data_IF_635504368972
#
_entry.id   IF_635504368972
#
_cell.length_a   1.000
_cell.length_b   1.000
_cell.length_c   1.000
_cell.angle_alpha   90.00
_cell.angle_beta   90.00
_cell.angle_gamma   90.00
#
_symmetry.space_group_name_H-M   'P 1'
#
loop_
_entity.id
_entity.type
_entity.pdbx_description
1 polymer ?
#
# COMPACT_ATOMS: atom_id res chain seq x y z
N UNK A 1 -16.79 24.86 1.32
CA UNK A 1 -16.03 25.74 2.90
C UNK A 1 -14.68 25.76 2.75
N UNK A 2 -14.41 26.54 2.33
CA UNK A 2 -12.78 26.92 3.18
C UNK A 2 -12.10 27.73 1.87
N UNK A 3 -11.70 28.74 2.27
CA UNK A 3 -11.09 29.98 1.59
C UNK A 3 -9.53 29.91 2.69
N UNK A 4 -8.26 29.59 2.20
CA UNK A 4 -7.31 31.10 1.91
C UNK A 4 -6.37 30.90 1.00
N UNK A 5 -6.07 32.28 0.67
CA UNK A 5 -4.33 31.97 -0.41
C UNK A 5 -3.15 32.25 0.46
N UNK A 6 -2.15 32.43 -0.05
CA UNK A 6 -1.25 33.49 -0.44
C UNK A 6 0.11 33.48 0.38
N UNK A 7 1.29 33.18 -0.44
CA UNK A 7 2.59 33.93 0.01
C UNK A 7 3.28 34.44 -1.33
N UNK A 8 3.25 35.94 -2.03
CA UNK A 8 4.27 36.34 -2.59
C UNK A 8 5.70 35.78 -1.86
N UNK A 9 6.79 36.23 -3.28
CA UNK A 9 7.78 37.28 -3.25
C UNK A 9 8.67 37.50 -4.19
N UNK A 10 8.74 38.40 -4.06
CA UNK A 10 10.06 39.57 -4.32
C UNK A 10 11.35 38.57 -6.07
N UNK A 11 11.37 39.40 -6.92
CA UNK A 11 12.47 40.14 -7.44
C UNK A 11 13.81 40.36 -7.80
N UNK A 12 13.56 40.23 -9.16
CA UNK A 12 14.60 40.90 -9.68
C UNK A 12 14.74 41.67 -10.61
N UNK A 13 14.74 43.08 -10.17
CA UNK A 13 14.89 44.26 -11.37
C UNK A 13 16.53 44.13 -12.08
N UNK A 14 16.62 44.58 -13.74
CA UNK A 14 17.57 44.60 -14.18
C UNK A 14 17.42 45.56 -15.24
N UNK A 15 17.50 46.73 -14.70
CA UNK A 15 17.78 48.07 -15.47
C UNK A 15 18.82 48.21 -16.02
N UNK A 16 18.82 48.28 -17.47
CA UNK A 16 20.15 48.71 -18.06
C UNK A 16 19.54 49.85 -18.75
N UNK A 17 20.72 50.85 -18.61
CA UNK A 17 20.82 52.29 -18.98
C UNK A 17 21.30 53.09 -20.77
N UNK A 18 20.32 53.91 -20.70
CA UNK A 18 20.32 54.34 -21.60
C UNK A 18 21.87 54.67 -22.63
N UNK A 19 22.08 55.43 -23.85
CA UNK A 19 22.91 56.18 -24.21
C UNK A 19 22.11 56.94 -25.33
N UNK A 20 21.37 57.90 -25.02
CA UNK A 20 21.34 58.77 -26.36
C UNK A 20 22.29 59.30 -27.41
N UNK A 21 22.47 59.47 -28.48
CA UNK A 21 23.41 60.01 -29.23
C UNK A 21 22.62 61.17 -29.57
N UNK A 22 22.93 62.70 -29.37
CA UNK A 22 22.32 63.26 -29.30
C UNK A 22 23.11 64.44 -30.61
N UNK A 23 22.84 63.95 -31.90
CA UNK A 23 23.14 65.15 -32.99
C UNK A 23 22.05 66.26 -32.85
N UNK A 24 22.51 67.25 -32.96
CA UNK A 24 22.10 68.78 -33.01
C UNK A 24 21.81 68.73 -34.99
N UNK A 25 20.40 69.34 -35.32
CA UNK A 25 20.44 69.83 -36.62
C UNK A 25 20.71 70.63 -36.75
N UNK A 26 21.69 71.50 -37.96
CA UNK A 26 21.65 73.13 -38.54
C UNK A 26 20.23 73.57 -38.75
N UNK A 27 20.24 74.19 -37.86
CA UNK A 27 18.93 75.49 -38.76
C UNK A 27 19.04 76.11 -40.23
N UNK A 28 18.36 75.50 -41.45
CA UNK A 28 18.16 75.89 -42.21
C UNK A 28 16.95 76.22 -42.66
N UNK A 29 17.05 77.69 -42.79
CA UNK A 29 15.62 78.53 -43.46
C UNK A 29 15.25 77.94 -44.30
N UNK A 30 14.28 76.61 -44.68
CA UNK A 30 13.85 76.74 -45.80
C UNK A 30 12.57 77.65 -46.05
N UNK A 31 12.62 77.92 -47.27
CA UNK A 31 11.48 78.73 -47.41
C UNK A 31 9.95 77.72 -47.87
N UNK A 32 8.92 78.86 -47.44
CA UNK A 32 7.46 78.37 -47.47
C UNK A 32 7.74 76.90 -48.55
N UNK A 33 8.08 75.84 -48.26
CA UNK A 33 7.46 74.58 -48.64
C UNK A 33 5.44 74.73 -49.14
N UNK A 34 5.05 75.59 -50.14
CA UNK A 34 3.80 75.03 -50.06
C UNK A 34 4.53 73.86 -50.40
N UNK A 35 3.02 72.68 -49.97
CA UNK A 35 3.18 71.44 -49.71
C UNK A 35 2.54 70.88 -50.89
N UNK A 36 3.07 70.76 -52.12
CA UNK A 36 2.78 70.25 -53.43
C UNK A 36 3.24 68.85 -53.17
N UNK A 37 2.32 68.30 -52.47
CA UNK A 37 2.61 66.42 -52.24
C UNK A 37 1.07 66.09 -51.24
N UNK A 38 0.92 64.88 -51.86
CA UNK A 38 -0.96 64.39 -51.07
C UNK A 38 -0.82 64.22 -49.80
N UNK A 39 -1.05 64.94 -48.95
CA UNK A 39 -0.99 64.89 -47.69
C UNK A 39 -2.02 63.75 -47.04
N UNK A 40 -3.22 63.81 -47.54
CA UNK A 40 -4.42 63.28 -47.36
C UNK A 40 -4.53 62.16 -47.65
N UNK A 41 -3.51 61.55 -48.77
CA UNK A 41 -3.32 60.30 -48.92
C UNK A 41 -2.42 59.64 -47.88
N UNK A 42 -1.35 60.52 -46.88
CA UNK A 42 -0.35 60.01 -46.19
C UNK A 42 -1.00 59.81 -44.78
N UNK A 43 -2.26 60.71 -44.65
CA UNK A 43 -3.07 60.82 -43.84
C UNK A 43 -4.15 59.58 -43.62
N UNK A 44 -4.49 58.69 -44.67
CA UNK A 44 -4.96 57.72 -45.16
C UNK A 44 -4.48 56.51 -44.64
N UNK A 45 -3.11 56.35 -45.27
CA UNK A 45 -2.18 55.60 -45.34
C UNK A 45 -1.61 55.45 -43.49
N UNK A 46 -1.69 56.53 -43.02
CA UNK A 46 -1.19 56.24 -41.17
C UNK A 46 -2.52 56.05 -40.63
N UNK A 47 -3.41 56.23 -40.74
CA UNK A 47 -4.96 55.56 -40.47
C UNK A 47 -4.79 54.12 -40.35
N UNK A 48 -4.62 53.52 -41.91
CA UNK A 48 -4.43 52.34 -42.25
C UNK A 48 -3.72 51.45 -41.35
N UNK A 49 -2.41 52.16 -41.54
CA UNK A 49 -1.14 51.48 -40.32
C UNK A 49 -1.74 51.50 -39.29
N UNK A 50 -2.21 52.26 -38.45
CA UNK A 50 -2.83 52.79 -37.46
C UNK A 50 -4.10 51.33 -36.84
N UNK A 51 -4.44 51.47 -37.76
CA UNK A 51 -6.00 50.02 -37.84
C UNK A 51 -5.23 48.80 -37.73
N UNK A 52 -4.53 48.34 -38.83
CA UNK A 52 -3.46 47.38 -39.05
C UNK A 52 -3.08 46.96 -37.91
N UNK A 53 -2.06 47.67 -37.29
CA UNK A 53 -1.70 47.68 -36.04
C UNK A 53 -2.57 47.01 -34.73
N UNK A 54 -3.47 47.79 -34.77
CA UNK A 54 -4.36 47.46 -33.40
C UNK A 54 -4.97 45.87 -34.17
N UNK A 55 -5.15 45.58 -35.71
CA UNK A 55 -5.76 44.03 -35.72
C UNK A 55 -4.35 43.19 -35.16
N UNK A 56 -3.68 43.60 -35.69
CA UNK A 56 -2.05 42.64 -35.63
C UNK A 56 -2.13 42.27 -33.69
N UNK A 57 -2.33 43.20 -33.18
CA UNK A 57 -1.85 42.95 -31.67
C UNK A 57 -2.86 42.29 -30.79
N UNK A 58 -4.73 42.56 -31.49
CA UNK A 58 -5.63 41.76 -31.16
C UNK A 58 -5.37 40.37 -31.73
N UNK A 59 -4.69 39.85 -32.79
CA UNK A 59 -4.71 38.63 -33.51
C UNK A 59 -3.82 38.31 -32.39
N UNK A 60 -2.58 38.62 -31.88
CA UNK A 60 -1.19 38.17 -31.03
C UNK A 60 -2.07 37.80 -29.77
N UNK A 61 -2.68 38.65 -29.01
CA UNK A 61 -2.94 38.65 -27.79
C UNK A 61 -4.17 37.22 -27.88
N UNK A 62 -4.76 37.34 -29.13
CA UNK A 62 -5.95 36.00 -28.55
C UNK A 62 -5.28 35.05 -29.10
N UNK A 63 -3.71 34.43 -30.21
CA UNK A 63 -2.88 33.88 -29.74
C UNK A 63 -2.54 33.45 -29.08
N UNK A 64 -2.07 34.25 -27.93
CA UNK A 64 -0.99 33.86 -26.80
C UNK A 64 -2.39 33.24 -25.63
N UNK A 65 -3.48 34.06 -25.72
CA UNK A 65 -4.60 33.30 -24.97
C UNK A 65 -5.13 31.55 -25.59
N UNK A 66 -5.14 31.75 -26.59
CA UNK A 66 -5.20 30.04 -27.33
C UNK A 66 -3.90 29.33 -27.12
N UNK A 67 -2.61 29.20 -26.92
CA UNK A 67 -1.79 28.60 -26.68
C UNK A 67 -1.88 28.55 -25.47
N UNK A 68 -2.11 29.63 -24.21
CA UNK A 68 -1.69 29.22 -22.78
C UNK A 68 -3.09 28.01 -22.58
N UNK A 69 -4.07 28.37 -22.85
CA UNK A 69 -5.32 27.51 -22.93
C UNK A 69 -4.86 26.16 -23.65
N UNK A 70 -3.96 26.01 -24.65
CA UNK A 70 -3.90 24.43 -25.02
C UNK A 70 -2.63 24.26 -23.80
N UNK A 71 -1.73 24.71 -23.31
CA UNK A 71 -0.69 24.17 -22.31
C UNK A 71 -1.33 23.56 -20.68
N UNK A 72 -2.70 24.08 -21.08
CA UNK A 72 -3.43 23.90 -19.43
C UNK A 72 -4.10 22.84 -19.82
N UNK A 73 -4.55 22.73 -20.76
CA UNK A 73 -5.82 21.87 -21.72
C UNK A 73 -4.45 20.00 -21.22
N UNK A 74 -3.37 20.38 -21.93
CA UNK A 74 -2.35 19.13 -22.08
C UNK A 74 -1.71 18.96 -21.07
N UNK A 75 -1.65 19.29 -19.57
CA UNK A 75 -1.52 19.67 -18.39
C UNK A 75 -2.59 18.66 -17.18
N UNK A 76 -3.81 18.98 -17.75
CA UNK A 76 -4.99 18.62 -17.17
C UNK A 76 -5.32 16.61 -18.16
N UNK A 77 -5.09 16.87 -19.32
CA UNK A 77 -5.09 15.53 -19.80
C UNK A 77 -4.32 14.45 -19.33
N UNK A 78 -3.12 15.08 -19.15
CA UNK A 78 -1.95 14.30 -18.31
C UNK A 78 -2.37 13.59 -16.99
N UNK A 79 -2.82 14.98 -16.34
CA UNK A 79 -3.45 14.32 -14.64
C UNK A 79 -4.31 12.96 -14.97
N UNK A 80 -5.05 13.38 -15.62
CA UNK A 80 -6.65 12.53 -15.94
C UNK A 80 -6.50 11.42 -16.31
N UNK A 81 -5.20 10.98 -17.31
CA UNK A 81 -5.02 9.98 -17.50
C UNK A 81 -3.91 9.41 -16.03
N UNK A 82 -2.88 9.99 -15.42
CA UNK A 82 -2.40 9.25 -14.14
C UNK A 82 -3.15 8.84 -12.93
N UNK A 83 -4.60 9.87 -12.91
CA UNK A 83 -6.10 9.53 -12.34
C UNK A 83 -6.12 8.20 -12.49
N UNK A 84 -6.60 8.17 -13.92
CA UNK A 84 -7.44 6.90 -14.24
C UNK A 84 -5.84 5.85 -14.38
N UNK A 85 -4.81 6.07 -14.45
CA UNK A 85 -3.95 4.52 -14.36
C UNK A 85 -3.80 4.11 -12.70
N UNK A 86 -3.92 5.21 -12.18
CA UNK A 86 -4.15 4.75 -10.11
C UNK A 86 -5.34 4.01 -9.88
N UNK A 87 -6.63 4.67 -10.25
CA UNK A 87 -7.61 4.16 -10.96
C UNK A 87 -7.68 3.05 -10.34
N UNK A 88 -7.62 2.48 -11.73
CA UNK A 88 -7.02 1.29 -12.11
C UNK A 88 -6.13 0.28 -11.59
N UNK A 89 -5.15 0.57 -10.88
CA UNK A 89 -4.10 -0.24 -10.05
C UNK A 89 -4.98 -0.37 -8.57
N UNK A 90 -6.06 0.34 -8.22
CA UNK A 90 -6.67 0.47 -6.95
C UNK A 90 -7.50 -0.78 -6.95
N UNK A 91 -8.44 -0.61 -8.28
CA UNK A 91 -9.24 -1.69 -8.79
C UNK A 91 -8.60 -2.82 -8.67
N UNK A 92 -7.71 -3.20 -9.34
CA UNK A 92 -6.66 -4.74 -9.33
C UNK A 92 -6.65 -4.79 -7.86
N UNK A 93 -5.69 -4.49 -7.37
CA UNK A 93 -5.72 -4.68 -5.85
C UNK A 93 -6.80 -5.10 -5.51
N UNK A 94 -8.04 -3.66 -5.18
CA UNK A 94 -9.51 -4.39 -3.95
C UNK A 94 -10.01 -5.66 -4.60
N UNK A 95 -9.62 -6.12 -6.29
CA UNK A 95 -9.94 -7.84 -6.57
C UNK A 95 -9.04 -8.65 -6.00
N UNK A 96 -7.77 -8.15 -6.02
CA UNK A 96 -6.68 -9.54 -5.50
C UNK A 96 -6.97 -9.39 -4.10
N UNK A 97 -7.29 -9.11 -3.26
CA UNK A 97 -7.92 -8.93 -1.79
C UNK A 97 -9.14 -9.23 -1.09
N UNK A 98 -10.08 -9.30 -2.26
CA UNK A 98 -11.59 -10.21 -2.58
C UNK A 98 -11.58 -11.34 -2.92
N UNK A 99 -10.33 -11.73 -3.55
CA UNK A 99 -10.29 -13.05 -3.72
C UNK A 99 -9.36 -14.06 -2.38
N UNK A 100 -8.09 -13.06 -1.91
CA UNK A 100 -7.66 -14.23 -1.14
C UNK A 100 -8.71 -13.87 0.44
N UNK A 101 -9.81 -13.04 0.20
CA UNK A 101 -10.98 -13.32 1.44
C UNK A 101 -11.42 -14.12 1.19
N UNK A 102 -11.67 -14.33 0.04
CA UNK A 102 -12.87 -15.58 -0.43
C UNK A 102 -12.04 -16.79 0.03
N UNK A 103 -10.76 -16.96 -0.32
CA UNK A 103 -9.60 -18.07 0.14
C UNK A 103 -9.74 -18.59 1.48
N UNK A 104 -9.77 -17.50 2.60
CA UNK A 104 -9.55 -17.74 3.76
C UNK A 104 -10.75 -18.22 3.97
N UNK A 105 -11.89 -17.64 4.03
CA UNK A 105 -13.42 -17.96 4.51
C UNK A 105 -13.14 -19.50 3.98
N UNK A 106 -13.55 -20.07 2.78
CA UNK A 106 -13.24 -21.06 2.48
C UNK A 106 -12.61 -22.15 3.50
N UNK A 107 -11.31 -21.95 3.53
CA UNK A 107 -10.41 -22.49 3.94
C UNK A 107 -10.85 -22.55 6.02
N UNK A 108 -11.21 -21.52 6.35
CA UNK A 108 -12.07 -21.63 7.47
C UNK A 108 -13.23 -22.55 7.99
N UNK A 109 -14.32 -22.56 6.68
CA UNK A 109 -14.93 -23.47 6.48
C UNK A 109 -14.77 -24.81 6.64
N UNK A 110 -13.80 -25.32 5.98
CA UNK A 110 -13.23 -26.26 5.72
C UNK A 110 -12.66 -27.01 6.80
N UNK A 111 -11.86 -25.95 7.64
CA UNK A 111 -11.17 -26.30 9.29
C UNK A 111 -12.12 -26.52 9.88
N UNK A 112 -13.67 -25.71 10.53
CA UNK A 112 -14.85 -25.58 10.98
C UNK A 112 -15.01 -27.16 11.07
N UNK A 113 -15.31 -27.83 9.44
CA UNK A 113 -16.12 -29.12 8.79
C UNK A 113 -15.05 -30.26 9.22
N UNK A 114 -13.59 -29.79 9.55
CA UNK A 114 -12.63 -31.11 10.23
C UNK A 114 -12.89 -31.08 11.32
N UNK A 115 -12.77 -29.81 12.12
CA UNK A 115 -13.23 -29.81 13.86
C UNK A 115 -14.36 -30.33 14.17
N UNK A 116 -15.48 -30.48 13.34
CA UNK A 116 -16.53 -31.24 13.47
C UNK A 116 -16.65 -32.46 13.64
N UNK A 117 -15.96 -32.95 12.61
CA UNK A 117 -15.70 -34.23 12.55
C UNK A 117 -15.29 -35.33 13.22
N UNK A 118 -13.90 -34.28 13.49
CA UNK A 118 -12.90 -35.06 14.69
C UNK A 118 -13.48 -34.50 16.49
N UNK A 119 -14.25 -33.96 16.92
CA UNK A 119 -15.19 -33.73 17.83
C UNK A 119 -16.36 -34.76 18.07
N UNK A 120 -16.30 -35.39 16.64
CA UNK A 120 -17.51 -36.43 16.67
C UNK A 120 -17.37 -37.70 17.03
N UNK A 121 -15.74 -37.72 16.19
CA UNK A 121 -14.95 -39.28 16.69
C UNK A 121 -14.20 -39.03 17.89
N UNK A 122 -13.98 -37.93 18.44
CA UNK A 122 -13.66 -38.02 19.81
C UNK A 122 -14.54 -38.45 20.69
N UNK A 123 -15.86 -38.08 20.60
CA UNK A 123 -16.94 -38.22 21.77
C UNK A 123 -17.02 -39.70 21.37
N UNK A 124 -17.69 -40.20 19.80
CA UNK A 124 -17.63 -41.78 19.84
C UNK A 124 -16.46 -42.59 20.21
N UNK A 125 -15.28 -42.26 20.60
CA UNK A 125 -14.12 -43.14 21.05
C UNK A 125 -14.49 -43.35 22.86
N UNK A 126 -14.51 -41.72 23.11
CA UNK A 126 -14.80 -41.28 24.68
C UNK A 126 -15.97 -42.47 24.60
N UNK A 127 -17.23 -42.92 24.18
CA UNK A 127 -18.38 -43.57 24.67
C UNK A 127 -18.15 -45.07 24.91
N UNK A 128 -16.86 -45.64 23.49
CA UNK A 128 -17.05 -46.55 23.67
C UNK A 128 -15.48 -47.37 24.25
N UNK A 129 -14.79 -46.26 24.96
CA UNK A 129 -13.93 -46.22 26.07
C UNK A 129 -14.62 -46.50 26.93
N UNK A 130 -15.54 -45.86 27.69
CA UNK A 130 -16.79 -46.09 28.74
C UNK A 130 -17.01 -47.14 28.97
N UNK A 131 -17.56 -47.83 27.56
CA UNK A 131 -18.44 -49.05 27.32
C UNK A 131 -17.97 -49.94 27.85
N UNK A 132 -16.58 -50.36 27.10
CA UNK A 132 -15.62 -51.40 27.73
C UNK A 132 -14.85 -51.77 28.66
N UNK A 133 -14.54 -50.22 29.42
CA UNK A 133 -13.94 -50.14 30.80
C UNK A 133 -14.96 -50.45 31.83
N UNK A 134 -16.80 -50.51 31.61
CA UNK A 134 -17.78 -50.58 32.94
C UNK A 134 -18.31 -51.66 32.17
N UNK A 135 -17.92 -52.30 31.45
CA UNK A 135 -18.65 -53.47 30.83
C UNK A 135 -17.19 -54.77 31.17
N UNK A 136 -17.34 -55.63 30.05
CA UNK A 136 -16.32 -56.48 29.67
C UNK A 136 -15.09 -56.09 30.46
N UNK A 137 -14.06 -55.21 30.60
CA UNK A 137 -13.09 -55.16 31.02
C UNK A 137 -13.16 -55.21 32.87
N UNK A 138 -14.53 -54.22 33.40
CA UNK A 138 -14.15 -54.46 34.89
C UNK A 138 -14.83 -56.45 35.05
N UNK A 139 -15.53 -56.82 34.31
CA UNK A 139 -16.00 -58.11 34.74
C UNK A 139 -14.67 -59.46 34.84
N UNK A 140 -13.55 -59.14 33.21
CA UNK A 140 -12.25 -59.63 33.63
C UNK A 140 -11.15 -59.62 34.50
N UNK A 141 -11.48 -58.15 35.04
CA UNK A 141 -10.27 -57.67 35.84
C UNK A 141 -10.73 -58.11 37.20
N UNK A 142 -12.21 -58.32 37.46
CA UNK A 142 -12.53 -58.76 38.69
C UNK A 142 -12.05 -60.37 38.98
N UNK A 143 -12.24 -61.19 37.58
CA UNK A 143 -12.47 -62.70 38.10
C UNK A 143 -10.55 -62.58 37.79
N UNK A 144 -9.83 -62.13 36.69
CA UNK A 144 -8.23 -62.30 37.08
C UNK A 144 -7.78 -61.56 38.91
N UNK A 145 -8.04 -60.51 39.29
CA UNK A 145 -7.63 -60.52 40.60
C UNK A 145 -8.16 -61.59 41.48
N UNK A 146 -9.23 -62.12 41.63
CA UNK A 146 -9.60 -63.15 42.12
C UNK A 146 -8.86 -64.25 41.91
N UNK A 147 -8.76 -64.95 40.68
CA UNK A 147 -7.61 -66.04 40.60
C UNK A 147 -6.19 -65.62 41.35
N UNK A 148 -5.36 -64.26 41.20
CA UNK A 148 -4.44 -63.82 41.71
C UNK A 148 -4.54 -64.25 43.09
N UNK A 149 -5.06 -63.81 43.78
CA UNK A 149 -5.62 -64.06 45.21
C UNK A 149 -5.50 -65.15 45.47
N UNK A 150 -6.48 -66.13 44.72
CA UNK A 150 -6.31 -67.73 45.08
C UNK A 150 -4.66 -68.38 44.97
N UNK A 151 -3.88 -67.17 44.28
CA UNK A 151 -2.07 -67.69 43.89
C UNK A 151 -1.81 -66.96 44.63
N UNK A 152 -2.20 -66.24 45.82
CA UNK A 152 -1.21 -65.67 46.71
C UNK A 152 -0.34 -64.80 45.73
N UNK A 153 -1.09 -63.94 44.45
CA UNK A 153 -0.33 -62.97 43.88
C UNK A 153 -1.27 -61.28 44.35
N UNK A 154 -0.14 -60.57 43.94
CA UNK A 154 -1.03 -58.75 44.01
C UNK A 154 -1.88 -58.73 42.99
N UNK A 155 -2.74 -57.77 43.46
CA UNK A 155 -4.03 -57.18 42.27
C UNK A 155 -3.23 -56.71 41.18
N UNK A 156 -4.18 -56.71 39.94
CA UNK A 156 -3.45 -56.10 38.92
C UNK A 156 -3.54 -54.31 39.03
N UNK A 157 -2.64 -53.51 38.68
CA UNK A 157 -2.68 -52.22 38.27
C UNK A 157 -3.59 -51.53 37.75
N UNK A 158 -4.34 -50.26 37.99
CA UNK A 158 -5.59 -49.91 37.29
C UNK A 158 -5.66 -49.56 36.39
N UNK A 159 -6.59 -49.53 35.67
CA UNK A 159 -6.32 -48.91 34.22
C UNK A 159 -6.18 -47.51 34.10
N UNK A 160 -6.57 -47.12 35.01
CA UNK A 160 -6.09 -45.40 34.82
C UNK A 160 -4.27 -45.17 34.81
N UNK A 161 -3.95 -46.24 36.32
CA UNK A 161 -2.16 -46.23 35.94
C UNK A 161 -1.38 -46.48 35.01
N UNK A 162 -1.69 -47.20 34.15
CA UNK A 162 -1.26 -47.99 33.05
C UNK A 162 -1.58 -46.26 31.64
N UNK A 163 -2.43 -46.25 31.70
CA UNK A 163 -2.54 -44.78 30.97
C UNK A 163 -2.23 -43.48 31.28
N UNK A 164 -2.20 -43.08 32.37
CA UNK A 164 -1.51 -42.20 33.27
C UNK A 164 0.57 -42.36 32.86
N UNK A 165 0.88 -43.70 32.59
CA UNK A 165 1.97 -43.87 32.23
C UNK A 165 2.22 -43.82 30.99
N UNK A 166 1.45 -44.45 30.21
CA UNK A 166 1.47 -44.12 28.65
C UNK A 166 1.58 -42.58 27.83
N UNK A 167 0.68 -41.72 28.59
CA UNK A 167 0.20 -40.30 28.56
C UNK A 167 1.66 -39.67 28.51
N UNK A 168 2.14 -40.05 29.98
CA UNK A 168 3.72 -39.37 30.29
C UNK A 168 4.37 -40.24 29.17
N UNK A 169 4.73 -41.03 28.86
CA UNK A 169 5.38 -41.67 27.76
C UNK A 169 5.48 -40.70 26.02
N UNK A 170 3.89 -40.87 25.73
CA UNK A 170 3.56 -39.62 24.84
C UNK A 170 4.17 -38.56 25.14
N UNK A 171 3.72 -37.87 26.06
CA UNK A 171 4.33 -35.98 26.38
C UNK A 171 6.33 -36.69 26.56
N UNK A 172 7.04 -37.54 26.61
CA UNK A 172 8.07 -37.43 26.59
C UNK A 172 8.49 -37.38 25.35
N UNK A 173 7.87 -38.59 24.31
CA UNK A 173 8.49 -38.99 22.95
C UNK A 173 8.02 -37.62 22.49
N UNK A 174 7.02 -36.96 22.60
CA UNK A 174 6.76 -35.59 21.70
C UNK A 174 8.02 -34.53 22.05
N UNK A 175 8.43 -34.72 23.41
CA UNK A 175 9.42 -33.63 23.85
C UNK A 175 11.01 -33.99 23.09
N UNK A 176 11.11 -35.27 23.42
CA UNK A 176 12.27 -35.90 22.53
C UNK A 176 12.38 -35.57 20.90
N UNK A 177 11.07 -35.77 20.39
CA UNK A 177 11.20 -35.63 18.69
C UNK A 177 11.54 -34.01 18.31
N UNK A 178 10.81 -33.41 19.32
CA UNK A 178 11.35 -32.07 18.91
C UNK A 178 10.18 -31.48 17.95
N UNK A 179 9.48 -29.98 18.32
CA UNK A 179 8.60 -29.49 17.90
C UNK A 179 8.59 -29.11 16.10
N UNK A 180 8.34 -30.04 15.36
CA UNK A 180 8.90 -30.12 13.72
C UNK A 180 7.29 -30.64 13.15
N UNK A 181 6.53 -31.07 13.59
CA UNK A 181 5.57 -32.25 12.32
C UNK A 181 3.66 -32.09 13.06
N UNK A 182 3.40 -31.14 13.69
CA UNK A 182 2.38 -31.24 14.26
C UNK A 182 1.45 -29.79 13.65
N UNK A 183 1.71 -29.36 12.46
CA UNK A 183 1.27 -28.87 11.88
C UNK A 183 0.52 -29.54 10.26
N UNK A 184 -0.66 -29.60 9.36
CA UNK A 184 -0.56 -30.23 8.54
C UNK A 184 -0.46 -29.29 7.63
N UNK A 185 0.57 -29.82 6.78
CA UNK A 185 0.31 -29.18 5.36
C UNK A 185 -0.36 -27.93 4.63
N UNK A 186 0.17 -26.52 4.89
CA UNK A 186 -0.08 -26.19 3.96
C UNK A 186 0.93 -25.49 3.38
N UNK A 187 1.98 -26.73 2.39
CA UNK A 187 2.97 -26.89 1.42
C UNK A 187 2.29 -26.87 0.11
N UNK A 188 2.68 -25.63 -0.35
CA UNK A 188 2.43 -25.27 -1.70
C UNK A 188 1.73 -24.11 -2.28
N UNK A 189 2.47 -22.60 -2.27
CA UNK A 189 2.86 -22.26 -3.63
C UNK A 189 4.20 -21.55 -3.73
N UNK A 190 4.96 -21.98 -4.17
CA UNK A 190 6.79 -21.78 -4.94
C UNK A 190 5.94 -19.99 -5.23
N UNK A 191 6.86 -18.87 -4.72
CA UNK A 191 7.50 -17.53 -5.46
C UNK A 191 8.89 -17.93 -5.97
N UNK A 192 9.26 -18.16 -6.79
CA UNK A 192 10.40 -18.57 -7.31
C UNK A 192 10.69 -16.76 -7.80
N UNK A 193 11.34 -16.05 -7.01
CA UNK A 193 11.43 -15.03 -7.56
C UNK A 193 12.81 -15.01 -8.67
N UNK A 194 12.28 -15.07 -9.60
CA UNK A 194 13.31 -15.06 -11.36
C UNK A 194 12.53 -13.82 -12.06
N UNK A 195 13.36 -13.03 -11.30
CA UNK A 195 13.78 -11.59 -12.62
C UNK A 195 14.77 -12.32 -12.91
N UNK A 196 14.84 -12.59 -14.30
CA UNK A 196 16.01 -12.23 -15.36
C UNK A 196 15.07 -11.87 -16.59
N UNK A 197 14.67 -10.76 -17.13
CA UNK A 197 14.85 -9.87 -18.29
C UNK A 197 14.95 -8.48 -17.99
N UNK A 198 15.85 -7.98 -17.81
CA UNK A 198 16.48 -6.39 -18.06
C UNK A 198 17.61 -6.54 -18.56
N UNK A 199 17.64 -6.72 -20.55
CA UNK A 199 18.82 -6.59 -21.31
C UNK A 199 18.97 -4.46 -21.18
N UNK A 200 20.02 -4.31 -20.38
CA UNK A 200 20.63 -3.18 -20.78
C UNK A 200 22.32 -3.13 -20.32
N UNK A 201 23.03 -3.39 -21.35
CA UNK A 201 24.72 -3.19 -21.28
C UNK A 201 25.03 -2.27 -19.99
N UNK A 202 26.59 -2.46 -19.07
CA UNK A 202 27.42 -1.99 -18.16
C UNK A 202 27.89 -2.67 -17.24
N UNK A 203 29.73 -2.47 -17.56
CA UNK A 203 30.70 -3.70 -17.03
C UNK A 203 30.53 -2.76 -15.08
N UNK A 204 30.95 -4.09 -14.58
CA UNK A 204 31.70 -4.15 -13.20
C UNK A 204 31.55 -3.82 -11.83
N UNK A 205 31.42 -4.77 -10.89
CA UNK A 205 31.28 -4.12 -9.43
C UNK A 205 32.87 -4.07 -8.83
N UNK A 206 32.91 -3.51 -7.70
CA UNK A 206 32.56 -3.98 -6.46
C UNK A 206 32.32 -3.27 -4.82
N UNK A 207 31.05 -4.05 -4.35
CA UNK A 207 30.98 -4.65 -2.84
C UNK A 207 31.05 -3.35 -2.22
N UNK A 208 29.88 -3.25 -0.94
CA UNK A 208 29.73 -2.85 0.35
C UNK A 208 28.61 -3.62 0.64
N UNK A 209 28.63 -4.25 2.65
CA UNK A 209 27.81 -5.08 2.85
C UNK A 209 26.40 -3.73 3.73
N UNK A 210 25.48 -4.80 4.07
CA UNK A 210 24.18 -4.01 4.56
C UNK A 210 24.64 -3.61 5.96
N UNK A 211 24.79 -2.84 6.18
CA UNK A 211 25.03 -2.03 7.60
C UNK A 211 23.60 -2.17 8.20
N UNK A 212 24.13 -2.84 9.97
CA UNK A 212 22.86 -2.92 10.59
C UNK A 212 21.85 -1.66 11.03
N UNK A 213 20.79 -2.20 10.71
CA UNK A 213 19.34 -1.56 11.56
C UNK A 213 20.27 -0.62 13.06
N UNK A 214 19.74 0.21 13.26
CA UNK A 214 20.10 1.11 14.37
C UNK A 214 19.15 1.10 15.23
N UNK A 215 19.63 -0.07 16.38
CA UNK A 215 18.76 0.14 17.84
C UNK A 215 18.27 1.77 17.91
N UNK A 216 17.32 1.66 18.05
CA UNK A 216 16.45 3.38 18.48
C UNK A 216 15.13 3.39 19.01
N UNK A 217 14.31 2.18 20.01
CA UNK A 217 13.39 2.30 20.45
C UNK A 217 13.32 3.71 21.12
N UNK A 218 12.08 4.92 20.92
CA UNK A 218 11.68 5.51 22.06
C UNK A 218 10.21 5.57 21.79
N UNK A 219 9.16 4.89 22.81
CA UNK A 219 8.06 4.88 23.09
C UNK A 219 8.01 6.44 23.92
N UNK A 220 7.56 7.54 23.74
CA UNK A 220 7.18 8.42 24.29
C UNK A 220 5.34 8.52 25.29
N UNK A 221 5.66 7.87 26.16
CA UNK A 221 4.40 7.99 27.19
C UNK A 221 4.37 9.22 27.62
N UNK A 222 3.52 9.71 27.65
CA UNK A 222 2.92 11.07 28.21
C UNK A 222 1.52 11.24 28.64
N UNK A 223 1.46 10.91 29.43
CA UNK A 223 -0.50 10.87 30.31
C UNK A 223 -0.72 12.57 30.69
N UNK A 224 -2.24 12.43 30.85
CA UNK A 224 -2.73 13.12 30.76
C UNK A 224 -4.66 13.15 30.63
N UNK A 225 -4.97 12.33 32.19
CA UNK A 225 -5.93 12.66 32.94
C UNK A 225 -6.84 13.97 32.25
N UNK A 226 -8.18 13.35 31.86
CA UNK A 226 -9.25 14.09 32.65
C UNK A 226 -10.55 13.51 33.00
N UNK A 227 -10.90 13.03 34.54
CA UNK A 227 -12.21 12.82 35.77
C UNK A 227 -13.15 13.48 34.56
N UNK A 228 -14.30 12.80 34.41
CA UNK A 228 -15.62 13.78 34.70
C UNK A 228 -16.38 12.76 34.96
N UNK A 229 -16.84 12.37 36.12
CA UNK A 229 -18.13 11.73 36.61
C UNK A 229 -19.57 12.91 36.82
N UNK A 230 -20.47 12.21 36.13
CA UNK A 230 -22.42 12.45 36.83
C UNK A 230 -23.12 11.35 36.90
N UNK A 231 -23.45 10.70 37.60
CA UNK A 231 -24.32 9.94 37.92
C UNK A 231 -25.58 11.33 39.16
N UNK A 232 -26.88 11.17 38.30
CA UNK A 232 -27.89 12.03 38.62
C UNK A 232 -29.25 11.24 37.64
#
# INVERSE_FOLDING_TARGET
MSLSPGAAAHAAASTSGASPNTIAPKETYQSPLVAQGDWTKNLVHLAKTAELKKHALTLQLHTAHILSAHATLDSKNKALQDIKEQKNRLESERTRLLNCLREVNEDRDKADLLESSINKECSDLRSKIQAITDGDYAVAKREVDALRGELGQAPLPSLQATLDEKSAAYLNERRLTGDGNGSPQVAQQKRGGEEVYSVAEGPLTPGKRPRGRPKGSKNKTKTGTNSNTNTG
#
